data_IF_390664531063
#
_entry.id   IF_390664531063
#
_cell.length_a   1.000
_cell.length_b   1.000
_cell.length_c   1.000
_cell.angle_alpha   90.00
_cell.angle_beta   90.00
_cell.angle_gamma   90.00
#
_symmetry.space_group_name_H-M   'P 1'
#
loop_
_entity.id
_entity.type
_entity.pdbx_description
1 polymer ?
#
# COMPACT_ATOMS: atom_id res chain seq x y z
N UNK A 1 -59.67 5.24 14.94
CA UNK A 1 -58.64 5.92 16.17
C UNK A 1 -57.13 5.54 15.13
N UNK A 2 -57.45 7.34 14.63
CA UNK A 2 -55.88 7.47 13.84
C UNK A 2 -54.47 7.39 15.19
N UNK A 3 -53.45 6.86 14.59
CA UNK A 3 -52.04 8.00 14.56
C UNK A 3 -51.70 8.07 13.06
N UNK A 4 -51.59 8.94 12.20
CA UNK A 4 -50.88 10.36 12.61
C UNK A 4 -49.66 10.20 13.29
N UNK A 5 -48.54 10.12 12.40
CA UNK A 5 -47.01 10.75 12.10
C UNK A 5 -46.01 9.69 11.93
N UNK A 6 -45.97 9.93 10.42
CA UNK A 6 -44.95 10.15 9.76
C UNK A 6 -44.51 10.98 9.60
N UNK A 7 -42.85 11.33 10.37
CA UNK A 7 -42.27 12.11 10.17
C UNK A 7 -40.60 11.78 9.33
N UNK A 8 -40.77 12.39 8.15
CA UNK A 8 -39.59 12.16 6.87
C UNK A 8 -38.31 13.43 7.42
N UNK A 9 -37.81 12.72 8.58
CA UNK A 9 -36.19 13.28 8.53
C UNK A 9 -35.46 12.73 7.60
N UNK A 10 -35.32 13.44 6.37
CA UNK A 10 -34.30 13.35 5.36
C UNK A 10 -33.22 14.75 5.89
N UNK A 11 -32.18 13.68 7.07
CA UNK A 11 -31.02 14.86 7.08
C UNK A 11 -29.80 14.91 5.72
N UNK A 12 -30.44 16.07 5.53
CA UNK A 12 -29.20 16.48 4.39
C UNK A 12 -27.69 16.65 4.95
N UNK A 13 -26.86 15.35 4.67
CA UNK A 13 -25.62 15.83 5.00
C UNK A 13 -24.27 15.79 3.78
N UNK A 14 -24.86 16.97 3.32
CA UNK A 14 -24.05 17.84 2.71
C UNK A 14 -22.84 18.22 2.90
N UNK A 15 -21.90 17.27 3.02
CA UNK A 15 -20.37 17.26 3.58
C UNK A 15 -19.44 18.19 2.52
N UNK A 16 -19.87 19.82 2.13
CA UNK A 16 -19.27 20.30 1.61
C UNK A 16 -17.52 19.86 2.16
N UNK A 17 -16.83 20.03 1.56
CA UNK A 17 -15.06 19.77 1.61
C UNK A 17 -14.75 21.46 1.83
N UNK A 18 -14.21 22.16 3.04
CA UNK A 18 -13.30 23.40 2.77
C UNK A 18 -12.45 23.16 1.74
N UNK A 19 -11.85 24.06 1.03
CA UNK A 19 -10.85 24.30 0.33
C UNK A 19 -9.51 24.40 1.04
N UNK A 20 -9.11 23.23 0.13
CA UNK A 20 -7.93 22.90 1.07
C UNK A 20 -6.78 24.60 0.00
N UNK A 21 -6.06 25.41 0.94
CA UNK A 21 -5.46 26.25 0.74
C UNK A 21 -4.47 25.46 0.50
N UNK A 22 -3.48 25.32 -0.63
CA UNK A 22 -2.54 24.65 -0.86
C UNK A 22 -1.46 26.01 -1.05
N UNK A 23 -1.28 26.59 0.25
CA UNK A 23 -0.18 27.65 0.62
C UNK A 23 1.29 27.29 0.12
N UNK A 24 1.35 28.32 -1.17
CA UNK A 24 2.67 27.89 -1.82
C UNK A 24 3.61 27.46 -0.81
N UNK A 25 4.46 26.19 -1.43
CA UNK A 25 6.12 26.40 -1.00
C UNK A 25 6.84 27.53 -1.71
N UNK A 26 7.15 28.62 -0.89
CA UNK A 26 8.68 28.82 -0.78
C UNK A 26 9.06 29.94 -0.55
N UNK A 27 9.53 30.16 0.96
CA UNK A 27 10.67 31.22 0.70
C UNK A 27 11.74 30.07 1.69
N UNK A 28 13.19 30.01 1.23
CA UNK A 28 14.30 29.98 2.49
C UNK A 28 15.11 31.04 2.50
N UNK A 29 14.13 32.10 4.25
CA UNK A 29 15.40 32.51 4.00
C UNK A 29 16.65 32.24 4.86
N UNK A 30 17.38 32.45 4.63
CA UNK A 30 19.06 32.37 5.14
C UNK A 30 19.39 33.33 5.84
N UNK A 31 18.74 34.38 6.45
CA UNK A 31 19.21 35.62 7.07
C UNK A 31 20.21 35.37 7.85
N UNK A 32 21.43 34.88 8.10
CA UNK A 32 22.43 35.56 9.06
C UNK A 32 22.78 36.69 9.30
N UNK A 33 22.82 37.59 9.29
CA UNK A 33 22.79 39.02 9.70
C UNK A 33 22.79 39.44 11.03
N UNK A 34 24.41 38.84 11.29
CA UNK A 34 25.01 39.61 12.72
C UNK A 34 24.86 41.02 12.99
N UNK A 35 24.09 41.50 13.03
CA UNK A 35 23.97 42.60 13.63
C UNK A 35 24.92 43.60 14.82
N UNK A 36 26.05 43.16 14.97
CA UNK A 36 27.56 43.38 15.94
C UNK A 36 26.45 45.07 16.46
N UNK A 37 26.46 45.26 17.83
CA UNK A 37 27.31 46.77 18.23
C UNK A 37 28.35 46.74 18.29
N UNK A 38 29.19 47.20 17.38
CA UNK A 38 30.53 47.96 17.59
C UNK A 38 30.39 49.06 18.76
N UNK A 39 30.48 49.25 20.09
CA UNK A 39 31.66 50.22 19.97
C UNK A 39 32.81 49.45 21.72
N UNK A 40 34.13 50.25 21.41
CA UNK A 40 35.23 50.19 22.22
C UNK A 40 35.94 49.51 23.06
N UNK A 41 37.27 49.32 23.14
CA UNK A 41 37.75 48.89 23.71
C UNK A 41 38.27 49.86 25.22
N UNK A 42 38.08 49.28 26.68
CA UNK A 42 39.35 49.35 26.89
C UNK A 42 40.15 48.14 27.82
N UNK A 43 41.12 48.06 28.29
CA UNK A 43 42.32 46.97 28.97
C UNK A 43 41.74 46.43 30.31
N UNK A 44 41.61 45.45 30.26
CA UNK A 44 42.36 44.85 31.65
C UNK A 44 42.24 42.77 31.48
N UNK A 45 43.54 42.30 31.40
CA UNK A 45 44.07 41.26 31.35
C UNK A 45 43.60 40.23 32.49
N UNK A 46 42.71 39.48 32.76
CA UNK A 46 42.78 38.11 33.68
C UNK A 46 42.39 37.20 33.18
N UNK A 47 43.42 35.85 33.24
CA UNK A 47 43.33 34.28 32.97
C UNK A 47 41.75 33.65 33.15
N UNK A 48 40.61 33.12 32.70
CA UNK A 48 40.68 31.62 32.81
C UNK A 48 39.86 31.29 31.44
N UNK A 49 40.94 30.04 31.14
CA UNK A 49 40.46 29.13 29.82
C UNK A 49 39.31 28.67 30.85
N UNK A 50 37.95 28.80 30.44
CA UNK A 50 36.55 28.34 30.37
C UNK A 50 36.40 27.54 28.98
N UNK A 51 37.16 26.87 27.98
CA UNK A 51 36.34 26.00 26.78
C UNK A 51 35.45 25.29 27.56
N UNK A 52 34.22 25.83 27.34
CA UNK A 52 32.60 25.79 27.29
C UNK A 52 32.79 24.25 26.21
N UNK A 53 32.91 23.37 27.31
CA UNK A 53 32.52 21.97 26.49
C UNK A 53 31.51 21.86 26.27
N UNK A 54 31.11 22.08 24.75
CA UNK A 54 29.79 21.89 24.01
C UNK A 54 29.77 20.51 24.27
N UNK A 55 28.65 20.09 25.29
CA UNK A 55 28.51 18.54 25.56
C UNK A 55 27.44 18.43 24.47
N UNK A 56 27.77 17.51 23.12
CA UNK A 56 27.39 17.04 21.89
C UNK A 56 26.37 16.30 22.98
N UNK A 57 25.07 16.58 22.52
CA UNK A 57 24.07 15.84 22.94
C UNK A 57 23.87 14.74 21.96
N UNK A 58 24.93 13.32 21.81
CA UNK A 58 23.95 12.16 21.13
C UNK A 58 22.45 11.82 21.20
N UNK A 59 21.65 12.69 20.41
CA UNK A 59 20.82 12.48 19.83
C UNK A 59 20.20 12.67 18.65
N UNK A 60 20.61 11.28 17.99
CA UNK A 60 20.82 11.11 16.77
C UNK A 60 20.76 9.69 16.26
N UNK A 61 21.37 8.80 17.14
CA UNK A 61 21.27 7.60 17.13
C UNK A 61 20.34 6.35 17.49
N UNK A 62 19.22 7.04 18.46
CA UNK A 62 18.28 6.14 18.56
C UNK A 62 17.08 6.71 17.39
N UNK A 63 16.99 8.10 16.81
CA UNK A 63 16.05 8.21 16.16
C UNK A 63 15.75 7.69 14.72
N UNK A 64 17.42 7.71 14.33
CA UNK A 64 17.88 6.91 12.97
C UNK A 64 17.65 5.39 13.05
N UNK A 65 17.49 4.78 14.26
CA UNK A 65 17.46 3.27 14.43
C UNK A 65 15.36 3.16 14.26
N UNK A 66 14.79 4.15 14.74
CA UNK A 66 13.03 4.28 14.63
C UNK A 66 12.96 3.82 13.23
N UNK A 67 13.57 4.96 12.18
CA UNK A 67 13.65 5.41 11.28
C UNK A 67 14.20 4.13 10.18
N UNK A 68 14.83 3.27 10.68
CA UNK A 68 15.80 2.16 10.32
C UNK A 68 14.32 0.97 9.88
N UNK A 69 13.50 0.64 11.21
CA UNK A 69 13.00 0.17 11.97
C UNK A 69 11.46 -0.28 11.06
N UNK A 70 11.04 1.42 10.86
CA UNK A 70 10.25 1.71 10.23
C UNK A 70 10.35 1.25 8.70
N UNK A 71 11.39 1.55 8.14
CA UNK A 71 11.36 1.18 6.79
C UNK A 71 11.62 -0.35 6.44
N UNK A 72 12.57 -1.07 7.66
CA UNK A 72 12.23 -2.43 7.58
C UNK A 72 10.91 -2.99 7.44
N UNK A 73 10.03 -2.33 8.62
CA UNK A 73 8.54 -2.85 8.43
C UNK A 73 8.06 -2.79 7.56
N UNK A 74 8.00 -1.34 6.95
CA UNK A 74 7.34 -1.27 4.80
C UNK A 74 8.12 -1.93 4.14
N UNK A 75 9.22 -2.39 4.23
CA UNK A 75 9.60 -3.37 3.04
C UNK A 75 9.09 -4.49 3.16
N UNK A 76 8.99 -5.35 4.27
CA UNK A 76 8.29 -6.36 4.82
C UNK A 76 6.77 -6.77 4.27
N UNK A 77 5.81 -5.69 4.43
CA UNK A 77 4.52 -4.84 4.00
C UNK A 77 5.07 -5.30 2.37
N UNK A 78 5.29 -4.47 1.86
CA UNK A 78 5.48 -4.23 0.50
C UNK A 78 5.58 -5.51 0.02
N UNK A 79 6.83 -6.32 0.78
CA UNK A 79 7.48 -7.95 -0.14
C UNK A 79 5.80 -8.84 0.25
N UNK A 80 5.31 -8.52 1.12
CA UNK A 80 4.12 -9.30 1.73
C UNK A 80 3.29 -9.13 0.53
N UNK A 81 2.85 -7.97 0.25
CA UNK A 81 2.17 -7.41 -0.65
C UNK A 81 2.65 -7.65 -1.96
N UNK A 82 3.53 -8.03 -2.48
CA UNK A 82 4.14 -8.13 -3.92
C UNK A 82 4.02 -9.82 -3.70
N UNK A 83 3.88 -10.45 -2.98
CA UNK A 83 3.98 -12.04 -3.25
C UNK A 83 2.23 -12.16 -3.46
N UNK A 84 1.46 -11.42 -2.82
CA UNK A 84 0.01 -11.50 -2.88
C UNK A 84 -0.42 -11.39 -4.44
N UNK A 85 0.05 -9.93 -4.80
CA UNK A 85 -0.17 -9.62 -6.44
C UNK A 85 0.41 -10.84 -7.33
N UNK A 86 1.44 -11.79 -7.26
CA UNK A 86 2.26 -12.17 -7.71
C UNK A 86 1.31 -13.70 -7.50
N UNK A 87 1.14 -14.07 -6.77
CA UNK A 87 -0.25 -15.10 -6.63
C UNK A 87 -1.37 -14.69 -7.78
N UNK A 88 -1.52 -13.72 -8.19
CA UNK A 88 -2.70 -13.67 -8.60
C UNK A 88 -3.15 -15.04 -9.95
N UNK A 89 -3.93 -15.55 -9.99
CA UNK A 89 -4.37 -15.90 -11.07
C UNK A 89 -4.04 -15.47 -12.67
N UNK A 90 -3.40 -15.78 -13.36
CA UNK A 90 -3.21 -15.73 -14.68
C UNK A 90 -4.06 -16.43 -15.50
N UNK A 91 -5.48 -15.49 -15.57
CA UNK A 91 -6.53 -15.91 -16.51
C UNK A 91 -6.48 -16.45 -17.83
N UNK A 92 -5.10 -15.61 -18.54
CA UNK A 92 -5.09 -15.68 -20.09
C UNK A 92 -4.63 -17.19 -19.71
N UNK A 93 -3.01 -17.49 -19.04
CA UNK A 93 -2.82 -18.61 -19.60
C UNK A 93 -4.03 -19.57 -19.01
N UNK A 94 -4.42 -19.74 -17.72
CA UNK A 94 -5.64 -20.65 -17.41
C UNK A 94 -6.53 -20.87 -19.13
N UNK A 95 -6.99 -19.75 -19.36
CA UNK A 95 -7.83 -19.92 -20.73
C UNK A 95 -7.10 -20.80 -21.93
N UNK A 96 -5.98 -20.55 -22.60
CA UNK A 96 -4.78 -21.53 -23.28
C UNK A 96 -4.84 -23.00 -22.76
N UNK A 97 -4.84 -23.10 -21.74
CA UNK A 97 -4.42 -24.88 -20.64
C UNK A 97 -5.87 -25.33 -20.65
N UNK A 98 -6.64 -24.50 -20.93
CA UNK A 98 -8.35 -25.29 -20.68
C UNK A 98 -8.58 -25.32 -22.18
N UNK A 99 -8.52 -24.11 -22.94
CA UNK A 99 -8.40 -24.27 -24.99
C UNK A 99 -7.32 -25.56 -25.33
N UNK A 100 -6.47 -26.08 -24.75
CA UNK A 100 -5.34 -26.96 -25.13
C UNK A 100 -6.00 -28.56 -24.87
N UNK A 101 -7.01 -28.54 -24.03
CA UNK A 101 -7.49 -30.24 -23.80
C UNK A 101 -8.24 -30.78 -25.54
N UNK A 102 -7.27 -31.25 -25.65
CA UNK A 102 -8.16 -32.54 -26.81
C UNK A 102 -9.19 -33.14 -26.57
N UNK A 103 -9.26 -33.71 -27.43
CA UNK A 103 -10.99 -34.37 -26.77
C UNK A 103 -12.37 -33.76 -26.50
N UNK A 104 -11.92 -32.90 -26.48
CA UNK A 104 -13.52 -32.00 -26.13
C UNK A 104 -14.12 -30.65 -26.68
N UNK A 105 -15.25 -30.33 -27.18
CA UNK A 105 -15.46 -29.34 -28.04
C UNK A 105 -15.39 -28.18 -27.41
N UNK A 106 -15.32 -26.40 -27.94
CA UNK A 106 -14.59 -25.83 -27.32
C UNK A 106 -15.88 -24.84 -26.39
N UNK A 107 -17.14 -25.40 -27.10
CA UNK A 107 -18.28 -24.63 -26.01
C UNK A 107 -18.33 -24.91 -25.08
N UNK A 108 -17.85 -26.88 -24.73
CA UNK A 108 -17.94 -27.07 -23.05
C UNK A 108 -16.48 -26.67 -22.68
N UNK A 109 -15.50 -26.75 -22.97
CA UNK A 109 -14.13 -25.90 -22.96
C UNK A 109 -14.67 -24.77 -22.14
N UNK A 110 -15.10 -23.70 -23.07
CA UNK A 110 -15.91 -22.49 -22.70
C UNK A 110 -16.95 -22.66 -21.33
N UNK A 111 -17.17 -23.31 -21.19
CA UNK A 111 -18.34 -23.71 -19.77
C UNK A 111 -16.92 -23.88 -18.47
N UNK A 112 -16.41 -24.74 -18.90
CA UNK A 112 -15.52 -25.38 -18.00
C UNK A 112 -14.68 -23.88 -17.34
N UNK A 113 -14.16 -23.66 -18.42
CA UNK A 113 -13.27 -21.71 -18.09
C UNK A 113 -14.27 -21.05 -17.81
N UNK A 114 -15.33 -20.43 -17.96
CA UNK A 114 -15.94 -19.52 -17.15
C UNK A 114 -16.55 -20.48 -16.18
N UNK A 115 -16.86 -21.81 -15.24
CA UNK A 115 -17.20 -21.74 -14.22
C UNK A 115 -15.56 -22.14 -13.35
N UNK A 116 -14.41 -22.24 -13.73
CA UNK A 116 -13.19 -22.10 -13.20
C UNK A 116 -13.02 -20.63 -12.14
N UNK A 117 -13.02 -19.52 -13.61
CA UNK A 117 -13.10 -18.41 -13.38
C UNK A 117 -13.86 -17.89 -12.50
N UNK A 118 -14.94 -18.10 -11.86
CA UNK A 118 -15.41 -17.79 -10.48
C UNK A 118 -14.54 -18.35 -9.22
N UNK A 119 -13.70 -19.28 -9.60
CA UNK A 119 -13.17 -19.38 -8.26
C UNK A 119 -11.40 -19.49 -8.31
N UNK A 120 -10.99 -18.05 -7.87
CA UNK A 120 -9.64 -18.42 -7.60
C UNK A 120 -8.88 -19.67 -7.41
N UNK A 121 -9.22 -19.90 -6.31
CA UNK A 121 -8.86 -21.16 -5.73
C UNK A 121 -9.03 -22.86 -6.56
N UNK A 122 -10.36 -22.82 -7.76
CA UNK A 122 -10.21 -23.82 -8.22
C UNK A 122 -9.58 -23.47 -9.10
N UNK A 123 -9.45 -22.78 -10.08
CA UNK A 123 -8.52 -22.36 -10.97
C UNK A 123 -7.30 -22.56 -10.80
N UNK A 124 -6.61 -22.00 -10.07
CA UNK A 124 -5.12 -22.32 -9.17
C UNK A 124 -5.20 -24.21 -9.03
N UNK A 125 -6.09 -24.86 -8.53
CA UNK A 125 -6.07 -26.10 -8.19
C UNK A 125 -6.14 -27.33 -9.39
N UNK A 126 -6.62 -26.25 -10.48
CA UNK A 126 -6.82 -27.03 -11.80
C UNK A 126 -5.03 -26.87 -12.75
N UNK A 127 -4.69 -25.65 -12.93
CA UNK A 127 -3.53 -25.22 -13.12
C UNK A 127 -2.27 -26.10 -12.45
N UNK A 128 -2.15 -26.06 -11.10
CA UNK A 128 -1.38 -27.08 -10.43
C UNK A 128 -1.41 -28.80 -10.99
N UNK A 129 -2.62 -29.17 -11.44
CA UNK A 129 -3.04 -30.49 -11.95
C UNK A 129 -2.26 -30.76 -13.26
N UNK A 130 -1.90 -32.19 -13.47
CA UNK A 130 -1.31 -32.38 -14.81
C UNK A 130 -2.45 -32.86 -16.10
N UNK A 131 -2.13 -33.21 -17.09
CA UNK A 131 -3.01 -33.28 -18.09
C UNK A 131 -3.76 -34.22 -17.98
N UNK A 132 -3.56 -35.23 -17.49
CA UNK A 132 -4.18 -36.58 -17.19
C UNK A 132 -5.65 -36.42 -15.91
N UNK A 133 -5.08 -35.51 -14.89
CA UNK A 133 -5.90 -34.94 -13.98
C UNK A 133 -6.99 -34.34 -13.97
N UNK A 134 -6.15 -32.88 -15.40
CA UNK A 134 -7.34 -31.77 -15.57
C UNK A 134 -8.68 -32.65 -16.05
N UNK A 135 -8.41 -33.82 -17.60
CA UNK A 135 -9.17 -34.62 -18.49
C UNK A 135 -10.33 -35.58 -17.29
N UNK A 136 -9.91 -35.66 -16.14
CA UNK A 136 -10.69 -36.54 -14.87
C UNK A 136 -11.35 -35.51 -14.34
N UNK A 137 -10.97 -34.57 -14.13
CA UNK A 137 -11.41 -33.21 -13.54
C UNK A 137 -12.51 -32.81 -15.03
N UNK A 138 -12.75 -32.78 -15.54
CA UNK A 138 -13.84 -31.98 -16.76
C UNK A 138 -14.11 -33.09 -16.91
N UNK A 139 -13.96 -34.57 -16.96
CA UNK A 139 -15.49 -35.38 -17.12
C UNK A 139 -16.26 -35.73 -15.53
N UNK A 140 -15.45 -35.08 -14.61
CA UNK A 140 -16.16 -35.10 -13.66
C UNK A 140 -17.23 -33.67 -13.74
N UNK A 141 -16.76 -32.65 -14.28
CA UNK A 141 -17.64 -31.19 -14.29
C UNK A 141 -19.01 -31.88 -15.27
N UNK A 142 -18.63 -32.16 -16.61
CA UNK A 142 -19.49 -32.88 -17.39
C UNK A 142 -20.66 -33.27 -16.77
N UNK A 143 -20.65 -34.38 -15.91
CA UNK A 143 -21.56 -35.11 -14.95
C UNK A 143 -22.11 -34.07 -14.03
N UNK A 144 -21.96 -32.97 -13.79
CA UNK A 144 -22.56 -31.94 -13.12
C UNK A 144 -23.59 -31.21 -14.08
N UNK A 145 -23.53 -30.78 -15.21
CA UNK A 145 -24.09 -30.35 -16.68
C UNK A 145 -25.27 -31.35 -16.95
#
# INVERSE_FOLDING_TARGET
MTPSDVDPSVGDCAKSFEDIDFDSFSEKDNDNDLEGPSIEKDVQETEASQIKASRKRKCSFEMQDVIGDISIKFGEVAMAIGRMVDSRLDVTKLYEEVMAMEDYNEEFLGDAFNYLVQSDTLAKTFMVKNQNLRKVWLERFKQQQ
#
